data_IF_985352447168
#
_entry.id   IF_985352447168
#
_cell.length_a   1.000
_cell.length_b   1.000
_cell.length_c   1.000
_cell.angle_alpha   90.00
_cell.angle_beta   90.00
_cell.angle_gamma   90.00
#
_symmetry.space_group_name_H-M   'P 1'
#
loop_
_entity.id
_entity.type
_entity.pdbx_description
1 polymer ?
#
# COMPACT_ATOMS: atom_id res chain seq x y z
N UNK A 1 9.01 -16.99 -22.08
CA UNK A 1 9.17 -17.84 -20.19
C UNK A 1 7.89 -17.80 -19.95
N UNK A 2 6.89 -18.37 -20.12
CA UNK A 2 5.26 -17.62 -19.09
C UNK A 2 4.88 -18.86 -18.20
N UNK A 3 5.11 -17.95 -17.22
CA UNK A 3 4.63 -18.15 -16.04
C UNK A 3 3.12 -18.60 -15.42
N UNK A 4 2.27 -19.99 -15.85
CA UNK A 4 1.06 -19.94 -16.42
C UNK A 4 0.28 -19.82 -15.23
N UNK A 5 -0.61 -19.73 -14.78
CA UNK A 5 -2.20 -19.22 -13.74
C UNK A 5 -1.68 -20.95 -12.82
N UNK A 6 -1.73 -22.02 -13.45
CA UNK A 6 -0.99 -23.39 -12.82
C UNK A 6 0.53 -23.75 -11.75
N UNK A 7 1.26 -22.63 -12.31
CA UNK A 7 2.31 -22.87 -11.05
C UNK A 7 2.21 -22.37 -9.89
N UNK A 8 0.85 -21.74 -9.49
CA UNK A 8 0.48 -21.39 -7.88
C UNK A 8 -0.48 -21.90 -7.37
N UNK A 9 -1.03 -23.31 -7.73
CA UNK A 9 -1.67 -23.99 -7.39
C UNK A 9 -1.52 -25.54 -6.33
N UNK A 10 -0.14 -25.86 -6.45
CA UNK A 10 0.11 -27.02 -5.49
C UNK A 10 1.23 -26.43 -4.49
N UNK A 11 0.33 -26.66 -3.01
CA UNK A 11 0.78 -26.54 -2.06
C UNK A 11 0.95 -27.67 -1.03
N UNK A 12 1.57 -28.91 -0.90
CA UNK A 12 1.53 -29.35 0.03
C UNK A 12 0.97 -29.77 0.95
N UNK A 13 0.13 -30.84 1.18
CA UNK A 13 -0.53 -31.30 2.58
C UNK A 13 0.91 -31.39 3.39
N UNK A 14 1.14 -30.75 4.63
CA UNK A 14 1.93 -31.28 5.89
C UNK A 14 1.02 -30.79 7.08
N UNK A 15 0.54 -31.64 7.48
CA UNK A 15 -0.11 -31.76 8.84
C UNK A 15 1.10 -31.77 10.08
N UNK A 16 1.15 -30.51 11.05
CA UNK A 16 2.00 -30.32 12.07
C UNK A 16 1.35 -29.04 12.47
N UNK A 17 -0.13 -29.67 13.76
CA UNK A 17 -0.78 -28.96 14.17
C UNK A 17 -0.55 -29.36 15.24
N UNK A 18 0.14 -28.23 16.27
CA UNK A 18 -0.25 -27.56 17.26
C UNK A 18 0.89 -26.86 17.82
N UNK A 19 2.39 -27.19 17.84
CA UNK A 19 3.66 -26.70 17.87
C UNK A 19 3.47 -25.55 17.22
N UNK A 20 3.75 -25.28 15.82
CA UNK A 20 3.84 -24.27 15.11
C UNK A 20 2.93 -23.06 15.37
N UNK A 21 1.40 -23.32 15.69
CA UNK A 21 0.96 -21.93 16.17
C UNK A 21 1.24 -21.67 17.03
N UNK A 22 2.05 -21.70 17.79
CA UNK A 22 2.56 -21.00 19.16
C UNK A 22 3.77 -20.45 18.78
N UNK A 23 4.72 -21.02 17.60
CA UNK A 23 5.97 -20.18 17.62
C UNK A 23 5.60 -18.49 16.34
N UNK A 24 4.70 -19.13 15.18
CA UNK A 24 3.80 -17.95 14.66
C UNK A 24 3.77 -16.66 15.41
N UNK A 25 2.92 -16.79 16.30
CA UNK A 25 2.28 -16.13 17.50
C UNK A 25 3.88 -14.55 18.03
N UNK A 26 5.04 -15.33 18.08
CA UNK A 26 6.17 -14.74 18.84
C UNK A 26 6.90 -14.41 18.14
N UNK A 27 6.70 -13.75 16.11
CA UNK A 27 7.56 -13.12 15.66
C UNK A 27 6.76 -12.16 15.50
N UNK A 28 5.75 -11.57 15.66
CA UNK A 28 4.43 -10.41 15.11
C UNK A 28 4.61 -8.59 15.70
N UNK A 29 5.46 -8.97 16.45
CA UNK A 29 5.62 -7.56 16.93
C UNK A 29 6.66 -6.55 16.99
N UNK A 30 7.89 -7.11 15.87
CA UNK A 30 9.14 -6.31 15.73
C UNK A 30 8.97 -5.13 15.07
N UNK A 31 7.99 -4.78 14.32
CA UNK A 31 7.59 -3.59 12.97
C UNK A 31 6.59 -2.68 13.62
N UNK A 32 5.71 -3.30 14.12
CA UNK A 32 4.42 -2.20 14.80
C UNK A 32 3.49 -2.49 13.49
N UNK A 33 3.53 -2.76 12.20
CA UNK A 33 3.14 -3.07 10.67
C UNK A 33 1.78 -3.93 11.09
N UNK A 34 0.67 -4.23 10.13
CA UNK A 34 0.09 -5.24 9.81
C UNK A 34 -0.48 -5.30 8.51
N UNK A 35 -0.66 -6.75 8.12
CA UNK A 35 -0.53 -7.05 7.02
C UNK A 35 -1.42 -6.30 6.41
N UNK A 36 -1.59 -5.62 4.81
CA UNK A 36 -2.13 -4.40 3.77
C UNK A 36 -1.96 -3.02 4.46
N UNK A 37 -1.21 -2.83 5.64
CA UNK A 37 -0.74 -1.79 5.62
C UNK A 37 -0.54 -0.85 4.81
N UNK A 38 -0.81 0.20 4.57
CA UNK A 38 0.23 1.50 3.61
C UNK A 38 1.23 1.50 4.16
N UNK A 39 2.13 1.86 3.67
CA UNK A 39 3.32 2.42 4.83
C UNK A 39 3.68 3.45 3.78
N UNK A 40 4.15 4.82 4.20
CA UNK A 40 4.58 5.88 3.76
C UNK A 40 5.96 6.13 4.07
N UNK A 41 6.82 6.43 3.54
CA UNK A 41 8.17 7.19 3.93
C UNK A 41 8.23 8.35 4.22
N UNK A 42 9.60 8.61 4.87
CA UNK A 42 9.59 10.71 5.18
C UNK A 42 9.68 11.18 3.91
N UNK A 43 9.52 12.17 3.88
CA UNK A 43 9.45 13.20 2.74
C UNK A 43 10.90 13.68 2.15
N UNK A 44 10.56 13.40 0.72
CA UNK A 44 11.94 13.30 -0.10
C UNK A 44 12.21 14.58 -0.32
N UNK A 45 13.39 15.09 -1.17
CA UNK A 45 13.23 16.21 -1.90
C UNK A 45 13.87 15.97 -3.46
N UNK A 46 13.34 16.39 -4.46
CA UNK A 46 14.02 16.27 -5.99
C UNK A 46 13.48 17.37 -6.99
N UNK A 47 14.51 18.01 -7.59
CA UNK A 47 14.37 19.36 -8.42
C UNK A 47 13.56 19.73 -8.01
N UNK A 48 13.13 20.67 -6.70
CA UNK A 48 12.23 21.01 -5.68
C UNK A 48 10.78 20.44 -5.85
N UNK A 49 10.82 19.37 -6.11
CA UNK A 49 9.68 18.56 -5.92
C UNK A 49 10.15 17.74 -4.72
N UNK A 50 8.26 17.86 -3.57
CA UNK A 50 8.49 16.88 -2.39
C UNK A 50 7.61 16.10 -2.82
N UNK A 51 7.77 14.50 -2.15
CA UNK A 51 7.05 13.57 -2.22
C UNK A 51 7.56 12.59 -0.86
N UNK A 52 6.12 11.32 -0.93
CA UNK A 52 6.55 10.23 -0.03
C UNK A 52 6.52 8.94 -0.98
N UNK A 53 7.51 8.21 -0.79
CA UNK A 53 7.29 6.72 -1.03
C UNK A 53 6.14 5.89 -0.71
N UNK A 54 5.56 4.97 -1.28
CA UNK A 54 4.28 4.19 -0.49
C UNK A 54 4.51 2.67 -0.57
N UNK A 55 4.53 1.78 0.16
CA UNK A 55 4.37 0.38 0.00
C UNK A 55 3.33 -0.29 0.42
N UNK A 56 2.89 -1.43 0.40
CA UNK A 56 2.08 -2.00 1.26
C UNK A 56 2.78 -3.50 2.34
N UNK A 57 2.34 -3.32 3.76
CA UNK A 57 3.03 -3.98 3.59
C UNK A 57 2.59 -5.93 3.90
N UNK A 58 3.75 -6.67 3.38
CA UNK A 58 3.11 -7.81 3.35
C UNK A 58 3.46 -9.00 4.54
N UNK A 59 4.48 -8.49 5.48
CA UNK A 59 5.23 -9.63 6.52
C UNK A 59 5.74 -10.71 6.09
N UNK A 60 5.21 -11.86 7.14
CA UNK A 60 5.74 -13.18 6.37
C UNK A 60 4.50 -14.03 5.53
N UNK A 61 3.21 -13.08 5.01
CA UNK A 61 2.50 -14.12 4.17
C UNK A 61 3.00 -14.60 2.93
N UNK A 62 2.49 -16.04 2.72
CA UNK A 62 3.33 -16.43 1.90
C UNK A 62 2.83 -15.92 0.38
N UNK A 63 3.30 -15.60 -0.85
CA UNK A 63 2.37 -14.79 -1.54
C UNK A 63 3.31 -15.38 -2.87
N UNK A 64 2.85 -15.65 -4.23
CA UNK A 64 3.82 -16.25 -5.36
C UNK A 64 5.14 -14.96 -5.95
N UNK A 65 5.70 -15.50 -5.67
CA UNK A 65 7.24 -14.23 -6.46
C UNK A 65 7.68 -13.46 -5.10
N UNK A 66 7.29 -13.76 -4.21
CA UNK A 66 7.51 -13.24 -2.80
C UNK A 66 8.70 -14.34 -2.32
N UNK A 67 9.90 -13.83 -1.65
CA UNK A 67 10.88 -14.37 -1.09
C UNK A 67 11.39 -14.16 0.45
N UNK A 68 11.67 -14.90 1.30
CA UNK A 68 11.81 -14.32 2.78
C UNK A 68 12.75 -13.19 2.81
N UNK A 69 12.02 -12.52 4.47
CA UNK A 69 12.52 -10.94 4.58
C UNK A 69 12.54 -10.24 3.77
N UNK A 70 11.33 -10.12 2.30
CA UNK A 70 10.72 -9.17 2.02
C UNK A 70 9.39 -8.93 2.42
N UNK A 71 9.32 -7.78 3.17
CA UNK A 71 8.29 -7.49 4.33
C UNK A 71 7.38 -6.71 3.43
N UNK A 72 7.69 -5.95 2.34
CA UNK A 72 6.75 -4.84 1.62
C UNK A 72 6.98 -5.56 0.19
N UNK A 73 5.45 -4.92 -0.77
CA UNK A 73 5.42 -4.66 -1.67
C UNK A 73 5.28 -3.64 -2.46
N UNK A 74 5.85 -3.10 -3.25
CA UNK A 74 5.62 -1.62 -3.73
C UNK A 74 6.27 -1.68 -5.47
N UNK A 75 6.09 -0.56 -6.01
CA UNK A 75 5.74 0.20 -7.03
C UNK A 75 7.20 1.17 -6.88
N UNK A 76 8.58 0.76 -7.10
CA UNK A 76 10.18 1.49 -7.06
C UNK A 76 9.79 1.85 -8.75
N UNK A 77 10.82 3.06 -8.67
CA UNK A 77 11.67 3.71 -10.02
C UNK A 77 12.30 2.72 -10.71
N UNK A 78 11.80 2.16 -12.11
CA UNK A 78 13.41 1.48 -12.37
C UNK A 78 13.59 2.46 -13.88
N UNK A 79 14.48 2.31 -14.32
CA UNK A 79 15.38 2.85 -15.47
C UNK A 79 14.58 2.48 -16.81
N UNK A 80 13.62 2.65 -17.27
CA UNK A 80 13.03 1.60 -18.34
C UNK A 80 12.59 0.27 -17.81
N UNK A 81 11.11 0.40 -16.85
CA UNK A 81 11.09 -1.16 -16.75
C UNK A 81 9.77 -1.08 -15.91
N UNK A 82 9.40 -2.08 -15.67
CA UNK A 82 7.52 -2.55 -15.07
C UNK A 82 8.56 -2.41 -13.22
N UNK A 83 7.83 -2.28 -12.21
CA UNK A 83 8.51 -2.24 -10.97
C UNK A 83 7.86 -2.67 -9.90
N UNK A 84 6.76 -3.17 -9.75
CA UNK A 84 6.11 -3.53 -9.03
C UNK A 84 7.03 -4.88 -8.24
N UNK A 85 7.33 -5.05 -7.08
CA UNK A 85 8.01 -5.78 -6.13
C UNK A 85 7.91 -6.15 -4.96
N UNK A 86 8.31 -6.92 -4.37
CA UNK A 86 8.40 -7.37 -3.27
C UNK A 86 9.89 -6.73 -2.75
N UNK A 87 9.73 -6.39 -1.68
CA UNK A 87 11.16 -5.54 -0.93
C UNK A 87 11.38 -6.06 0.45
N UNK A 88 12.56 -5.49 0.87
CA UNK A 88 13.01 -5.65 2.29
C UNK A 88 12.10 -4.25 2.97
N UNK A 89 11.90 -4.16 4.17
CA UNK A 89 11.23 -2.65 5.08
C UNK A 89 12.56 -2.20 5.61
N UNK A 90 12.76 -1.07 5.35
CA UNK A 90 13.82 -0.43 5.59
C UNK A 90 13.36 0.38 6.99
N UNK A 91 13.41 0.16 8.25
CA UNK A 91 13.40 0.93 9.42
C UNK A 91 14.00 2.60 9.47
N UNK A 92 15.51 2.30 9.14
CA UNK A 92 15.84 3.42 8.95
C UNK A 92 15.58 4.80 7.63
N UNK A 93 14.33 4.52 7.22
CA UNK A 93 14.13 5.38 6.70
C UNK A 93 12.41 5.98 7.19
N UNK A 94 12.32 5.69 7.74
CA UNK A 94 11.10 6.00 9.27
C UNK A 94 9.94 5.86 8.51
N UNK A 95 9.36 4.41 8.68
CA UNK A 95 8.38 4.31 8.00
C UNK A 95 7.65 4.47 8.35
N UNK A 96 6.09 4.77 8.42
CA UNK A 96 4.97 4.94 8.99
C UNK A 96 3.56 4.61 8.65
N UNK A 97 2.43 4.09 9.15
CA UNK A 97 1.32 3.92 8.36
C UNK A 97 0.65 5.04 8.10
N UNK A 98 0.17 4.81 6.70
CA UNK A 98 -0.51 5.68 6.52
C UNK A 98 -1.79 5.83 5.09
N UNK A 99 -2.75 4.67 6.39
CA UNK A 99 -4.02 4.57 6.02
C UNK A 99 -5.19 5.55 5.86
N UNK A 100 -4.73 6.70 5.52
CA UNK A 100 -5.68 7.59 4.67
C UNK A 100 -6.73 7.37 4.16
N UNK A 101 -8.00 6.50 3.60
CA UNK A 101 -8.83 6.05 3.16
C UNK A 101 -9.87 5.53 4.27
N UNK A 102 -9.02 4.92 5.43
CA UNK A 102 -9.89 4.00 6.08
C UNK A 102 -10.48 5.11 6.93
N UNK A 103 -12.21 4.44 6.73
CA UNK A 103 -13.42 5.08 7.79
C UNK A 103 -13.61 6.32 6.46
N UNK A 104 -13.48 6.78 5.29
CA UNK A 104 -13.53 7.89 4.69
C UNK A 104 -14.77 7.41 3.80
N UNK A 105 -16.23 7.53 4.16
CA UNK A 105 -17.27 7.70 2.91
C UNK A 105 -17.11 8.48 1.63
N UNK A 106 -17.34 7.75 0.48
CA UNK A 106 -17.36 8.94 -0.60
C UNK A 106 -18.73 9.44 -1.05
N UNK A 107 -19.03 10.63 -0.90
CA UNK A 107 -20.58 11.30 -0.30
C UNK A 107 -20.77 11.21 -1.93
N UNK A 108 -20.53 11.30 -3.34
CA UNK A 108 -21.12 10.41 -4.22
C UNK A 108 -21.73 9.89 -4.11
N UNK A 109 -20.59 8.66 -3.80
CA UNK A 109 -21.26 7.03 -4.19
C UNK A 109 -21.84 6.18 -3.36
N UNK A 110 -21.95 7.12 -2.14
CA UNK A 110 -21.56 6.33 -0.57
C UNK A 110 -21.28 5.18 -0.11
N UNK A 111 -19.86 4.87 -0.74
CA UNK A 111 -18.86 4.21 -0.23
C UNK A 111 -18.13 4.09 0.75
N UNK A 112 -18.31 3.55 1.48
CA UNK A 112 -16.79 3.62 2.84
C UNK A 112 -15.48 2.76 2.57
N UNK A 113 -14.24 3.76 2.59
CA UNK A 113 -13.37 2.38 2.18
C UNK A 113 -12.72 2.22 3.43
N UNK A 114 -12.24 1.12 3.02
CA UNK A 114 -11.55 0.06 4.78
C UNK A 114 -10.54 -0.48 3.84
N UNK A 115 -9.48 -1.61 4.73
CA UNK A 115 -8.50 -2.49 4.78
C UNK A 115 -9.41 -3.54 3.54
N UNK A 116 -9.31 -3.91 2.41
CA UNK A 116 -10.20 -5.33 2.13
C UNK A 116 -9.88 -6.76 2.60
N UNK A 117 -10.39 -7.64 2.34
CA UNK A 117 -10.31 -8.69 2.63
C UNK A 117 -8.79 -9.36 2.75
N UNK A 118 -8.19 -10.04 3.20
CA UNK A 118 -6.57 -10.53 2.79
C UNK A 118 -6.65 -11.10 1.59
N UNK A 119 -7.58 -12.21 1.09
CA UNK A 119 -7.85 -12.82 -0.56
C UNK A 119 -7.67 -11.90 -1.21
N UNK A 120 -8.80 -10.79 -1.14
CA UNK A 120 -8.13 -9.77 -2.24
C UNK A 120 -7.31 -8.68 -1.95
N UNK A 121 -6.52 -8.51 -0.85
CA UNK A 121 -5.33 -7.44 -1.14
C UNK A 121 -4.10 -8.86 -1.78
N UNK A 122 -4.44 -10.38 -1.92
CA UNK A 122 -3.35 -11.22 -2.37
C UNK A 122 -3.52 -11.08 -3.46
N UNK A 123 -4.40 -11.59 -4.22
CA UNK A 123 -5.49 -11.40 -5.34
C UNK A 123 -4.95 -9.95 -6.40
N UNK A 124 -5.14 -8.44 -5.79
CA UNK A 124 -4.35 -7.47 -6.29
C UNK A 124 -3.06 -7.60 -6.29
N UNK A 125 -2.20 -8.05 -5.07
CA UNK A 125 -0.76 -8.20 -5.48
C UNK A 125 -0.38 -8.95 -6.50
N UNK A 126 -0.80 -10.28 -6.88
CA UNK A 126 -0.42 -11.14 -7.73
C UNK A 126 -0.92 -10.47 -9.31
N UNK A 127 -2.20 -9.67 -9.21
CA UNK A 127 -2.78 -8.88 -10.30
C UNK A 127 -1.46 -7.79 -10.67
N UNK A 128 -1.42 -7.53 -9.92
CA UNK A 128 -0.10 -6.22 -10.11
C UNK A 128 1.41 -6.48 -10.34
N UNK A 129 1.36 -7.68 -9.89
CA UNK A 129 2.68 -8.33 -10.28
C UNK A 129 3.23 -8.25 -11.27
N UNK A 130 2.08 -9.18 -11.71
CA UNK A 130 2.37 -10.11 -13.26
C UNK A 130 2.18 -8.50 -14.23
N UNK A 131 0.97 -8.12 -13.98
CA UNK A 131 0.73 -7.35 -15.16
C UNK A 131 0.85 -5.34 -14.62
N UNK A 132 1.97 -5.56 -14.09
CA UNK A 132 2.65 -4.20 -13.58
C UNK A 132 3.10 -3.05 -14.77
N UNK A 133 2.53 -2.08 -14.68
CA UNK A 133 2.70 -0.87 -15.18
C UNK A 133 3.40 -0.47 -15.14
N UNK A 134 4.06 0.27 -16.16
CA UNK A 134 5.09 1.42 -16.43
C UNK A 134 5.09 3.07 -15.09
N UNK A 135 5.96 2.71 -14.34
CA UNK A 135 6.07 4.10 -13.36
C UNK A 135 6.06 5.40 -14.32
N UNK A 136 5.05 6.02 -14.14
CA UNK A 136 4.97 7.56 -14.11
C UNK A 136 4.71 8.19 -13.18
N UNK A 137 5.46 9.39 -13.08
CA UNK A 137 5.36 10.55 -11.75
C UNK A 137 3.57 10.88 -11.48
N UNK A 138 3.33 11.11 -12.18
CA UNK A 138 1.79 11.46 -12.38
C UNK A 138 0.55 10.98 -12.24
N UNK A 139 0.88 8.97 -13.07
CA UNK A 139 0.09 8.20 -13.18
C UNK A 139 0.90 6.89 -13.20
N UNK A 140 0.08 5.91 -12.17
CA UNK A 140 0.55 4.36 -12.02
C UNK A 140 1.65 4.71 -11.16
N UNK A 141 1.86 5.31 -10.28
CA UNK A 141 3.26 5.54 -9.08
C UNK A 141 2.88 4.57 -7.89
N UNK A 142 3.83 4.82 -6.73
CA UNK A 142 3.98 4.09 -5.84
C UNK A 142 2.84 3.91 -5.39
N UNK A 143 1.99 5.47 -5.07
CA UNK A 143 0.40 5.34 -4.39
C UNK A 143 -0.09 5.06 -4.00
N UNK A 144 -0.67 4.50 -5.69
CA UNK A 144 -1.54 4.47 -6.96
C UNK A 144 -1.43 2.79 -6.43
N UNK A 145 -0.70 2.25 -6.89
CA UNK A 145 -0.43 0.43 -6.47
C UNK A 145 -0.70 0.25 -4.96
N UNK A 146 -0.10 1.19 -3.96
CA UNK A 146 -0.34 1.17 -2.53
C UNK A 146 -2.20 1.15 -2.01
N UNK A 147 -2.30 2.05 -2.32
CA UNK A 147 -4.15 2.11 -2.57
C UNK A 147 -4.77 1.32 -3.51
N UNK A 148 -4.53 0.86 -4.26
CA UNK A 148 -5.16 -0.13 -5.09
C UNK A 148 -5.14 -1.77 -4.98
N UNK A 149 -3.84 -1.64 -3.88
CA UNK A 149 -3.72 -2.85 -3.05
C UNK A 149 -4.54 -3.08 -2.04
N UNK A 150 -4.84 -1.98 -1.64
CA UNK A 150 -5.55 -1.82 0.33
C UNK A 150 -7.26 -1.86 -0.02
N UNK A 151 -7.05 -1.12 -0.97
CA UNK A 151 -8.65 -0.23 -0.99
C UNK A 151 -9.51 -0.72 -2.34
N UNK A 152 -8.35 -1.07 -3.66
CA UNK A 152 -9.49 -1.84 -4.64
C UNK A 152 -9.49 -0.72 -5.62
N UNK A 153 -9.15 0.64 -5.08
CA UNK A 153 -8.94 2.02 -6.20
C UNK A 153 -7.69 2.68 -6.05
N UNK A 154 -7.32 3.49 -7.07
CA UNK A 154 -6.15 3.70 -7.48
C UNK A 154 -6.04 5.42 -7.04
N UNK A 155 -5.64 5.71 -5.73
CA UNK A 155 -5.89 7.14 -5.25
C UNK A 155 -4.10 7.39 -5.27
N UNK A 156 -3.68 8.63 -5.98
CA UNK A 156 -2.95 8.91 -5.13
C UNK A 156 -2.73 10.92 -4.66
N UNK A 157 -2.68 11.22 -3.70
CA UNK A 157 -2.47 12.25 -3.08
C UNK A 157 -1.16 13.08 -2.95
N UNK A 158 -0.62 12.09 -2.57
CA UNK A 158 0.80 13.11 -2.06
C UNK A 158 0.22 14.25 -1.01
N UNK A 159 -0.37 14.26 0.10
CA UNK A 159 -0.76 15.00 1.12
C UNK A 159 -0.01 16.52 1.15
N UNK A 160 -0.30 17.41 1.16
CA UNK A 160 0.82 18.81 1.74
C UNK A 160 2.04 18.22 1.34
N UNK A 161 2.45 17.89 0.27
CA UNK A 161 3.60 17.88 -0.70
C UNK A 161 3.38 18.55 -2.03
N UNK A 162 4.18 19.35 -2.28
CA UNK A 162 4.70 20.37 -3.73
C UNK A 162 4.20 19.42 -5.11
N UNK A 163 3.98 17.69 -4.72
CA UNK A 163 2.84 16.98 -6.04
C UNK A 163 1.84 17.03 -5.57
N UNK A 164 0.92 17.36 -4.36
CA UNK A 164 -0.45 17.93 -4.48
C UNK A 164 -1.42 18.69 -5.05
N UNK A 165 -1.68 17.97 -6.05
CA UNK A 165 -2.47 18.84 -7.34
C UNK A 165 -1.94 18.40 -8.58
N UNK A 166 -0.63 17.88 -9.04
CA UNK A 166 -0.08 17.59 -10.32
C UNK A 166 -0.77 15.74 -10.43
N UNK A 167 -0.70 14.93 -9.68
CA UNK A 167 -0.59 13.37 -9.48
C UNK A 167 -2.69 13.55 -9.95
N UNK A 168 -3.07 12.82 -10.94
CA UNK A 168 -4.19 12.45 -11.80
C UNK A 168 -4.54 10.86 -10.88
N UNK A 169 -5.61 11.31 -9.85
CA UNK A 169 -6.75 10.33 -9.20
C UNK A 169 -7.32 9.72 -10.10
N UNK A 170 -7.96 8.74 -9.94
CA UNK A 170 -8.70 7.69 -10.72
C UNK A 170 -10.07 8.61 -10.92
N UNK A 171 -10.60 8.88 -12.12
CA UNK A 171 -11.81 9.30 -12.16
C UNK A 171 -13.38 9.35 -11.16
N UNK A 172 -13.15 8.27 -10.49
CA UNK A 172 -14.27 7.84 -9.30
C UNK A 172 -13.96 8.75 -8.01
N UNK A 173 -12.78 9.99 -7.37
CA UNK A 173 -13.23 10.66 -6.65
C UNK A 173 -13.02 12.03 -6.53
N UNK A 174 -14.31 13.17 -6.24
CA UNK A 174 -13.84 14.81 -6.37
C UNK A 174 -12.62 14.50 -5.17
N UNK A 175 -11.51 14.87 -5.72
CA UNK A 175 -10.17 14.94 -5.36
C UNK A 175 -10.03 16.54 -3.76
N UNK A 176 -10.70 16.87 -4.37
CA UNK A 176 -10.98 18.63 -3.71
C UNK A 176 -12.14 18.21 -2.45
N UNK A 177 -13.13 17.58 -2.59
CA UNK A 177 -13.32 16.98 -1.32
C UNK A 177 -13.12 15.98 0.12
N UNK A 178 -12.05 14.88 -1.80
CA UNK A 178 -11.14 13.83 -0.33
C UNK A 178 -10.32 14.51 0.30
N UNK A 179 -9.74 15.74 -0.49
CA UNK A 179 -8.37 16.76 0.44
C UNK A 179 -8.98 17.35 1.66
N UNK A 180 -10.59 18.28 1.08
CA UNK A 180 -11.05 18.48 2.56
C UNK A 180 -11.51 17.89 3.40
N UNK A 181 -12.30 16.56 3.46
CA UNK A 181 -11.80 15.52 4.66
C UNK A 181 -10.51 15.43 5.10
N UNK A 182 -9.73 15.04 4.22
CA UNK A 182 -8.43 14.60 4.99
C UNK A 182 -7.56 15.90 5.73
N UNK A 183 -7.43 17.15 5.20
CA UNK A 183 -7.57 18.47 5.83
C UNK A 183 -8.19 18.40 7.01
N UNK A 184 -9.87 18.00 7.11
CA UNK A 184 -10.31 18.24 8.85
C UNK A 184 -10.28 17.01 9.38
N UNK A 185 -9.44 15.71 9.34
CA UNK A 185 -8.66 14.57 10.14
C UNK A 185 -7.57 15.29 11.06
N UNK A 186 -7.01 16.35 10.17
CA UNK A 186 -5.74 15.82 10.47
C UNK A 186 -5.64 17.35 11.40
N UNK A 187 -6.67 18.45 11.56
CA UNK A 187 -6.74 19.20 12.82
C UNK A 187 -6.68 18.54 13.98
N UNK A 188 -5.77 19.24 15.17
CA UNK A 188 -5.95 18.42 16.08
C UNK A 188 -7.51 19.36 16.92
N UNK A 189 -8.31 18.73 17.79
CA UNK A 189 -9.17 18.88 18.19
C UNK A 189 -8.77 20.31 18.68
N UNK A 190 -9.82 21.79 18.44
CA UNK A 190 -9.63 22.96 18.89
C UNK A 190 -10.05 22.59 20.30
N UNK A 191 -8.95 22.79 21.54
CA UNK A 191 -9.43 23.16 22.70
C UNK A 191 -10.32 24.37 22.93
N UNK A 192 -11.55 24.38 23.15
CA UNK A 192 -12.60 25.02 23.37
C UNK A 192 -12.10 25.29 25.03
N UNK A 193 -11.72 26.28 24.79
CA UNK A 193 -11.33 27.46 26.41
C UNK A 193 -12.55 27.54 26.40
N UNK A 194 -13.48 26.78 27.30
CA UNK A 194 -14.63 27.30 28.20
C UNK A 194 -13.85 28.40 29.68
#
# INVERSE_FOLDING_TARGET
>A
MFISDLDCLENEEATVVDGILLLMITTLEMSGFQFGDIISYKTRCKVGVRYKHFAVYVGDVNICGKKAGQDIYEQAKKYHGKSCKFAKLTMNEEPEVNNYLDDYTDPLTGETYGKGDDKDIIKRIIETHQNCRIYGILHNNCEHIATYVRYGVRVALQLNMTGEGLIFGNDKFDKKRLLEYLRSKSKCPSHHKN
#
